data_IF_501371360949
#
_entry.id   IF_501371360949
#
_cell.length_a   1.000
_cell.length_b   1.000
_cell.length_c   1.000
_cell.angle_alpha   90.00
_cell.angle_beta   90.00
_cell.angle_gamma   90.00
#
_symmetry.space_group_name_H-M   'P 1'
#
loop_
_entity.id
_entity.type
_entity.pdbx_description
1 polymer ?
#
# COMPACT_ATOMS: atom_id res chain seq x y z
N UNK A 1 31.53 13.64 -42.36
CA UNK A 1 31.36 14.39 -40.85
C UNK A 1 31.20 13.05 -40.55
N UNK A 2 32.46 12.29 -39.80
CA UNK A 2 32.67 11.13 -38.68
C UNK A 2 32.09 11.40 -37.63
N UNK A 3 30.60 10.85 -36.95
CA UNK A 3 29.83 10.81 -36.05
C UNK A 3 30.73 10.13 -35.01
N UNK A 4 31.24 10.74 -33.85
CA UNK A 4 32.15 9.64 -33.15
C UNK A 4 31.35 8.30 -32.44
N UNK A 5 31.92 7.15 -33.13
CA UNK A 5 31.13 6.03 -33.00
C UNK A 5 31.94 5.94 -30.86
N UNK A 6 32.59 5.82 -30.23
CA UNK A 6 33.05 6.25 -28.86
C UNK A 6 32.11 6.77 -27.99
N UNK A 7 31.51 7.81 -28.59
CA UNK A 7 30.22 8.71 -27.34
C UNK A 7 29.08 7.17 -27.17
N UNK A 8 28.71 6.38 -28.45
CA UNK A 8 27.31 5.75 -28.63
C UNK A 8 28.37 4.68 -27.49
N UNK A 9 29.21 3.88 -27.52
CA UNK A 9 29.53 2.78 -26.68
C UNK A 9 29.19 2.94 -24.84
N UNK A 10 29.77 4.87 -24.52
CA UNK A 10 29.67 5.50 -22.92
C UNK A 10 28.17 5.73 -23.08
N UNK A 11 27.43 5.62 -23.85
CA UNK A 11 26.14 5.52 -23.26
C UNK A 11 25.59 4.57 -23.11
N UNK A 12 26.55 3.47 -23.68
CA UNK A 12 25.82 1.83 -23.07
C UNK A 12 25.79 1.46 -21.90
N UNK A 13 26.76 2.37 -21.46
CA UNK A 13 27.24 1.49 -20.09
C UNK A 13 26.81 2.56 -18.60
N UNK A 14 26.44 3.43 -19.11
CA UNK A 14 25.33 4.50 -18.19
C UNK A 14 23.94 4.00 -18.54
N UNK A 15 23.54 3.92 -17.06
CA UNK A 15 22.14 3.27 -16.93
C UNK A 15 21.21 4.12 -17.31
N UNK A 16 20.45 3.52 -18.13
CA UNK A 16 19.34 4.57 -19.05
C UNK A 16 18.44 5.07 -18.19
N UNK A 17 17.55 6.35 -18.76
CA UNK A 17 16.97 7.09 -17.45
C UNK A 17 15.63 6.28 -16.84
N UNK A 18 15.27 5.39 -17.93
CA UNK A 18 14.61 4.28 -17.31
C UNK A 18 14.62 2.75 -16.71
N UNK A 19 16.02 2.57 -16.28
CA UNK A 19 16.46 2.14 -15.14
C UNK A 19 16.62 2.83 -13.91
N UNK A 20 16.73 3.61 -13.71
CA UNK A 20 16.71 4.88 -12.68
C UNK A 20 15.35 5.37 -12.42
N UNK A 21 14.25 4.85 -13.07
CA UNK A 21 13.64 5.26 -13.12
C UNK A 21 12.38 4.03 -12.27
N UNK A 22 12.55 3.05 -13.11
CA UNK A 22 12.04 1.36 -12.47
C UNK A 22 12.70 1.27 -11.49
N UNK A 23 14.08 1.47 -10.96
CA UNK A 23 14.51 1.25 -9.56
C UNK A 23 13.95 2.28 -8.62
N UNK A 24 13.85 3.50 -9.12
CA UNK A 24 13.57 4.12 -8.02
C UNK A 24 11.82 3.64 -7.48
N UNK A 25 11.42 3.54 -8.42
CA UNK A 25 9.69 2.66 -8.00
C UNK A 25 9.99 1.59 -7.22
N UNK A 26 10.80 1.17 -7.75
CA UNK A 26 10.88 -0.14 -7.28
C UNK A 26 11.62 -0.37 -5.76
N UNK A 27 11.89 0.83 -5.53
CA UNK A 27 12.46 1.36 -3.59
C UNK A 27 11.29 2.09 -3.05
N UNK A 28 10.63 2.75 -3.59
CA UNK A 28 9.09 2.93 -3.44
C UNK A 28 7.86 1.81 -3.32
N UNK A 29 7.96 1.08 -3.84
CA UNK A 29 7.39 -0.13 -3.68
C UNK A 29 7.24 -0.77 -2.35
N UNK A 30 8.82 -0.97 -2.01
CA UNK A 30 9.47 -1.73 -1.39
C UNK A 30 9.02 -1.20 -0.09
N UNK A 31 9.09 0.27 0.43
CA UNK A 31 9.27 0.73 1.43
C UNK A 31 7.28 1.01 1.86
N UNK A 32 6.18 1.20 0.50
CA UNK A 32 4.95 0.80 0.97
C UNK A 32 4.56 -0.75 1.56
N UNK A 33 4.98 -1.42 0.97
CA UNK A 33 5.09 -2.92 1.25
C UNK A 33 5.64 -3.61 2.88
N UNK A 34 6.87 -2.52 3.60
CA UNK A 34 7.06 -2.72 4.58
C UNK A 34 6.40 -2.02 5.43
N UNK A 35 5.86 -0.88 5.36
CA UNK A 35 5.36 -0.28 6.29
C UNK A 35 3.96 -1.16 6.10
N UNK A 36 3.08 -2.04 4.66
CA UNK A 36 1.98 -2.75 5.18
C UNK A 36 1.91 -3.69 6.17
N UNK A 37 3.16 -4.23 6.13
CA UNK A 37 3.49 -5.35 6.49
C UNK A 37 3.92 -4.77 8.22
N UNK A 38 4.59 -4.05 8.37
CA UNK A 38 4.27 -3.29 9.88
C UNK A 38 2.87 -2.80 10.33
N UNK A 39 2.12 -2.66 9.93
CA UNK A 39 0.75 -2.27 10.13
C UNK A 39 0.18 -4.01 10.40
N UNK A 40 0.40 -4.38 9.85
CA UNK A 40 -0.77 -6.48 9.84
C UNK A 40 0.43 -6.91 11.05
N UNK A 41 1.50 -6.50 11.44
CA UNK A 41 2.35 -7.20 12.74
C UNK A 41 1.88 -6.53 14.30
N UNK A 42 1.16 -5.29 13.77
CA UNK A 42 0.90 -4.64 15.01
C UNK A 42 -0.82 -5.07 15.50
N UNK A 43 -1.45 -5.46 14.37
CA UNK A 43 -2.94 -5.62 14.50
C UNK A 43 -3.26 -6.51 14.92
N UNK A 44 -4.28 -7.54 15.59
CA UNK A 44 -4.79 -8.58 16.16
C UNK A 44 -5.56 -9.07 14.94
N UNK A 45 -5.47 -10.27 14.70
CA UNK A 45 -5.78 -11.43 13.83
C UNK A 45 -7.81 -10.84 13.11
N UNK A 46 -8.15 -10.59 14.27
CA UNK A 46 -9.75 -9.59 13.80
C UNK A 46 -9.41 -8.71 13.00
N UNK A 47 -8.42 -7.94 13.33
CA UNK A 47 -8.53 -6.60 12.92
C UNK A 47 -7.56 -6.53 11.17
N UNK A 48 -6.85 -8.04 11.38
CA UNK A 48 -5.98 -8.16 9.72
C UNK A 48 -7.49 -8.82 9.01
N UNK A 49 -7.96 -9.50 9.28
CA UNK A 49 -9.48 -9.96 8.56
C UNK A 49 -10.34 -8.31 7.70
N UNK A 50 -10.25 -7.15 8.84
CA UNK A 50 -11.21 -6.58 8.09
C UNK A 50 -10.22 -5.66 7.37
N UNK A 51 -8.86 -5.64 7.39
CA UNK A 51 -8.00 -5.31 6.23
C UNK A 51 -7.90 -5.91 5.18
N UNK A 52 -8.20 -7.57 5.49
CA UNK A 52 -7.96 -7.69 3.97
C UNK A 52 -9.50 -7.73 3.31
N UNK A 53 -10.45 -7.57 4.47
CA UNK A 53 -12.08 -7.02 3.60
C UNK A 53 -11.72 -5.94 2.88
N UNK A 54 -11.00 -4.90 3.63
CA UNK A 54 -10.87 -3.52 2.83
C UNK A 54 -10.18 -3.46 1.47
N UNK A 55 -9.36 -4.16 1.75
CA UNK A 55 -8.13 -4.67 0.00
C UNK A 55 -8.71 -5.27 -0.55
N UNK A 56 -9.78 -6.06 -0.73
CA UNK A 56 -11.25 -6.56 -1.70
C UNK A 56 -11.60 -5.56 -1.96
N UNK A 57 -11.78 -4.13 -1.78
CA UNK A 57 -12.69 -3.29 -2.16
C UNK A 57 -13.65 -3.31 -1.70
N UNK A 58 -14.00 -4.38 -0.37
CA UNK A 58 -15.26 -4.29 0.35
C UNK A 58 -15.92 -2.89 1.01
N UNK A 59 -17.06 -2.39 0.88
CA UNK A 59 -17.07 -0.85 1.86
C UNK A 59 -17.33 -1.60 3.39
N UNK A 60 -17.92 -1.09 4.35
CA UNK A 60 -17.93 -1.25 5.81
C UNK A 60 -19.12 -2.10 6.10
N UNK A 61 -20.03 -1.93 5.14
CA UNK A 61 -21.09 -2.92 5.47
C UNK A 61 -21.26 -4.37 4.66
N UNK A 62 -20.33 -4.20 3.80
CA UNK A 62 -20.25 -5.32 2.81
C UNK A 62 -18.86 -6.43 3.87
N UNK A 63 -18.37 -5.83 4.28
CA UNK A 63 -17.42 -6.28 5.12
C UNK A 63 -17.63 -6.85 6.60
N UNK A 64 -18.75 -5.94 6.80
CA UNK A 64 -19.56 -6.33 7.84
C UNK A 64 -19.97 -7.91 7.98
N UNK A 65 -21.15 -8.18 7.12
CA UNK A 65 -21.84 -9.21 6.66
C UNK A 65 -20.95 -9.97 5.71
N UNK A 66 -19.83 -10.23 5.22
CA UNK A 66 -18.99 -11.18 5.20
C UNK A 66 -17.88 -11.21 5.79
N UNK A 67 -17.69 -10.97 6.96
CA UNK A 67 -16.99 -11.50 8.24
C UNK A 67 -17.98 -11.74 9.45
N UNK A 68 -19.16 -12.20 9.37
CA UNK A 68 -20.76 -12.25 10.02
C UNK A 68 -20.65 -11.26 11.36
N UNK A 69 -20.26 -10.22 11.63
CA UNK A 69 -20.29 -9.08 12.44
C UNK A 69 -20.68 -8.55 12.67
N UNK A 70 -21.05 -7.18 13.13
CA UNK A 70 -22.21 -6.15 13.77
C UNK A 70 -20.95 -4.66 12.13
N UNK A 71 -21.34 -3.61 12.12
CA UNK A 71 -21.38 -2.53 11.27
C UNK A 71 -20.99 -1.15 12.20
N UNK A 72 -21.12 -1.24 14.00
CA UNK A 72 -20.68 -0.96 14.71
C UNK A 72 -19.11 -1.26 14.96
N UNK A 73 -18.88 -3.14 15.10
CA UNK A 73 -17.91 -3.82 15.09
C UNK A 73 -16.77 -3.20 14.44
N UNK A 74 -17.32 -3.59 13.17
CA UNK A 74 -16.25 -3.06 12.05
C UNK A 74 -15.78 -1.19 11.89
N UNK A 75 -16.60 -0.69 12.34
CA UNK A 75 -15.98 0.70 12.50
C UNK A 75 -14.87 0.94 14.10
N UNK A 76 -15.34 0.13 14.52
CA UNK A 76 -14.57 0.26 15.83
C UNK A 76 -13.08 -0.13 15.39
N UNK A 77 -12.77 -1.30 14.77
CA UNK A 77 -11.88 -2.23 14.35
C UNK A 77 -10.97 -1.19 13.24
N UNK A 78 -11.84 -0.63 12.16
CA UNK A 78 -11.56 0.58 11.46
C UNK A 78 -10.73 2.28 11.85
N UNK A 79 -11.06 2.38 13.32
CA UNK A 79 -10.57 3.34 14.12
C UNK A 79 -9.16 3.07 14.23
N UNK A 80 -9.44 1.77 14.81
CA UNK A 80 -8.20 1.19 15.76
C UNK A 80 -6.83 1.39 14.04
N UNK A 81 -7.22 0.47 13.16
CA UNK A 81 -6.69 0.21 11.84
C UNK A 81 -6.21 1.46 11.32
N UNK A 82 -6.78 2.74 10.97
CA UNK A 82 -6.76 3.56 10.88
C UNK A 82 -5.56 4.66 11.09
N UNK A 83 -5.53 4.54 12.76
CA UNK A 83 -4.94 4.73 13.65
C UNK A 83 -2.89 4.21 13.81
N UNK A 84 -3.44 3.32 13.34
CA UNK A 84 -1.67 2.18 13.52
C UNK A 84 -1.19 2.50 11.87
N UNK A 85 -2.23 2.58 11.01
CA UNK A 85 -1.74 3.15 9.45
C UNK A 85 -0.98 5.13 9.82
N UNK A 86 -1.89 5.55 10.25
CA UNK A 86 -1.52 7.11 10.87
C UNK A 86 -0.34 7.07 11.00
N UNK A 87 0.32 6.22 11.98
CA UNK A 87 1.47 5.79 13.12
C UNK A 87 2.33 5.64 11.97
N UNK A 88 2.06 4.64 11.42
CA UNK A 88 3.34 3.76 10.45
C UNK A 88 3.46 4.61 9.40
N UNK A 89 2.54 5.40 8.95
CA UNK A 89 3.32 6.23 7.75
C UNK A 89 3.70 8.25 7.99
N UNK A 90 3.17 8.04 9.69
CA UNK A 90 3.66 9.20 9.72
C UNK A 90 2.75 10.64 8.98
N UNK A 91 1.27 10.38 9.19
CA UNK A 91 0.74 11.25 8.64
C UNK A 91 -0.14 12.08 9.47
N UNK A 92 -0.12 13.37 9.57
CA UNK A 92 -0.90 14.76 10.43
C UNK A 92 -2.41 13.98 10.83
N UNK A 93 -2.59 14.55 11.69
CA UNK A 93 -4.15 14.28 11.88
C UNK A 93 -5.17 14.92 11.37
N UNK A 94 -4.77 15.86 10.89
CA UNK A 94 -5.54 16.75 9.76
C UNK A 94 -5.56 16.13 8.29
N UNK A 95 -5.21 15.28 7.84
CA UNK A 95 -5.71 14.19 6.45
C UNK A 95 -6.64 13.14 7.48
N UNK A 96 -7.94 13.17 6.17
CA UNK A 96 -8.76 12.19 6.69
C UNK A 96 -8.59 10.78 6.05
N UNK A 97 -7.92 10.02 6.60
CA UNK A 97 -7.78 8.42 5.98
C UNK A 97 -9.09 7.73 6.28
N UNK A 98 -9.54 7.09 5.43
CA UNK A 98 -10.78 6.44 5.06
C UNK A 98 -10.86 4.99 4.83
N UNK A 99 -11.77 3.83 4.90
CA UNK A 99 -12.00 2.61 4.25
C UNK A 99 -10.96 2.61 2.61
N UNK A 100 -11.00 3.28 1.96
CA UNK A 100 -10.78 3.76 0.29
C UNK A 100 -9.13 4.11 0.42
N UNK A 101 -8.30 4.49 1.57
CA UNK A 101 -6.89 4.45 1.62
C UNK A 101 -6.53 2.84 2.07
N UNK A 102 -7.26 2.08 2.64
CA UNK A 102 -7.38 0.73 3.22
C UNK A 102 -7.32 0.48 2.06
N UNK A 103 -8.30 0.63 0.79
CA UNK A 103 -7.97 -0.64 0.01
C UNK A 103 -7.28 -0.34 -1.02
N UNK A 104 -6.95 0.80 -1.07
CA UNK A 104 -5.61 1.29 -2.01
C UNK A 104 -4.31 0.75 -1.66
N UNK A 105 -3.97 1.13 -0.40
CA UNK A 105 -2.57 0.29 -0.11
C UNK A 105 -2.19 -1.05 0.44
N UNK A 106 -3.57 -1.42 0.96
CA UNK A 106 -3.46 -3.14 1.10
C UNK A 106 -3.96 -3.97 -0.54
N UNK A 107 -4.54 -2.92 -1.42
CA UNK A 107 -4.78 -4.11 -2.59
C UNK A 107 -3.71 -5.04 -3.24
N UNK A 108 -2.80 -5.32 -3.10
CA UNK A 108 -1.39 -5.89 -3.12
C UNK A 108 -1.55 -7.29 -2.22
N UNK A 109 -2.53 -7.29 -1.44
CA UNK A 109 -2.75 -8.50 -0.57
C UNK A 109 -4.24 -9.39 -0.95
N UNK A 110 -4.79 -8.48 -1.70
CA UNK A 110 -6.06 -9.12 -2.39
C UNK A 110 -6.14 -9.00 -3.88
N UNK A 111 -5.38 -10.07 -4.16
CA UNK A 111 -5.25 -10.45 -6.36
C UNK A 111 -6.76 -10.09 -6.56
N UNK A 112 -6.79 -9.63 -7.59
CA UNK A 112 -8.27 -9.55 -8.23
C UNK A 112 -8.78 -11.06 -9.00
N UNK A 113 -9.56 -12.03 -8.22
CA UNK A 113 -9.86 -13.23 -8.94
C UNK A 113 -10.61 -12.80 -10.33
#
# INVERSE_FOLDING_TARGET
>A
GSYFPALRQLSQLLPSSDDVLARHRAVLDQGEQTRCQQVLADLTDRQQEVVMAFAQGLNPQQAAAHLHITLATVNSHKTIILATCRNVWAVSDDVRLDYRFLADKFAYLAPAE
#
